data_IF_432119006484
#
_entry.id   IF_432119006484
#
_cell.length_a   1.000
_cell.length_b   1.000
_cell.length_c   1.000
_cell.angle_alpha   90.00
_cell.angle_beta   90.00
_cell.angle_gamma   90.00
#
_symmetry.space_group_name_H-M   'P 1'
#
loop_
_entity.id
_entity.type
_entity.pdbx_description
1 polymer ?
#
# COMPACT_ATOMS: atom_id res chain seq x y z
N UNK A 1 -14.61 -8.88 6.96
CA UNK A 1 -15.02 -8.44 7.29
C UNK A 1 -16.10 -7.63 6.58
N UNK A 2 -17.20 -8.23 6.03
CA UNK A 2 -18.35 -7.57 5.37
C UNK A 2 -19.18 -6.50 6.06
N UNK A 3 -19.36 -5.17 5.32
CA UNK A 3 -20.21 -4.12 6.18
C UNK A 3 -21.39 -3.77 5.43
N UNK A 4 -22.67 -3.64 5.40
CA UNK A 4 -23.66 -3.40 4.76
C UNK A 4 -24.94 -2.38 5.60
N UNK A 5 -25.61 -1.78 4.41
CA UNK A 5 -27.10 -1.41 5.65
C UNK A 5 -28.12 -2.84 5.72
N UNK A 6 -28.24 -2.26 7.68
CA UNK A 6 -28.90 -3.48 8.51
C UNK A 6 -30.35 -3.63 7.76
N UNK A 7 -30.42 -2.94 6.76
CA UNK A 7 -32.24 -2.93 6.15
C UNK A 7 -32.08 -4.19 5.13
N UNK A 8 -30.74 -4.65 4.35
CA UNK A 8 -30.83 -5.92 3.51
C UNK A 8 -30.53 -6.86 4.42
N UNK A 9 -30.76 -7.51 6.06
CA UNK A 9 -30.03 -8.54 6.73
C UNK A 9 -31.74 -9.00 7.16
N UNK A 10 -32.06 -9.94 6.85
CA UNK A 10 -33.34 -10.95 7.78
C UNK A 10 -33.21 -11.63 8.49
N UNK A 11 -33.96 -11.43 9.12
CA UNK A 11 -34.14 -11.69 10.67
C UNK A 11 -35.33 -13.05 10.85
N UNK A 12 -34.50 -13.80 11.32
CA UNK A 12 -35.56 -15.47 11.60
C UNK A 12 -34.99 -15.76 12.71
N UNK A 13 -36.30 -16.36 13.76
CA UNK A 13 -35.60 -17.07 14.73
C UNK A 13 -34.29 -16.49 15.68
N UNK A 14 -34.39 -15.14 15.29
CA UNK A 14 -33.53 -13.71 16.43
C UNK A 14 -31.64 -13.96 16.02
N UNK A 15 -31.48 -15.03 14.81
CA UNK A 15 -30.81 -14.78 13.65
C UNK A 15 -30.66 -13.75 12.50
N UNK A 16 -29.47 -13.26 12.59
CA UNK A 16 -29.53 -12.36 10.82
C UNK A 16 -29.10 -13.11 9.77
N UNK A 17 -29.60 -12.86 8.37
CA UNK A 17 -29.12 -13.47 7.48
C UNK A 17 -28.72 -12.41 7.00
N UNK A 18 -27.78 -13.10 5.70
CA UNK A 18 -27.16 -11.99 4.72
C UNK A 18 -27.32 -12.94 3.13
N UNK A 19 -28.07 -13.02 2.25
CA UNK A 19 -28.26 -13.97 0.76
C UNK A 19 -28.44 -15.33 1.93
N UNK A 20 -29.34 -15.55 2.48
CA UNK A 20 -29.55 -17.01 3.12
C UNK A 20 -28.47 -17.12 3.74
N UNK A 21 -27.40 -16.94 4.43
CA UNK A 21 -26.45 -17.09 5.06
C UNK A 21 -26.19 -16.62 6.35
N UNK A 22 -25.67 -17.19 7.15
CA UNK A 22 -25.78 -16.50 8.82
C UNK A 22 -24.69 -15.11 8.55
N UNK A 23 -24.89 -13.88 8.98
CA UNK A 23 -24.25 -12.81 8.70
C UNK A 23 -23.38 -12.92 9.84
N UNK A 24 -21.82 -12.61 9.19
CA UNK A 24 -20.58 -11.95 10.11
C UNK A 24 -20.56 -10.74 9.56
N UNK A 25 -20.64 -9.50 10.18
CA UNK A 25 -20.24 -8.82 9.64
C UNK A 25 -20.22 -7.06 10.18
N UNK A 26 -20.43 -6.18 10.05
CA UNK A 26 -20.74 -4.90 10.52
C UNK A 26 -22.52 -4.28 9.98
N UNK A 27 -23.73 -3.82 10.34
CA UNK A 27 -24.64 -3.71 9.80
C UNK A 27 -25.30 -2.21 10.61
N UNK A 28 -25.11 -1.22 9.50
CA UNK A 28 -24.93 -0.12 9.48
C UNK A 28 -27.13 0.29 9.42
N UNK A 29 -27.33 1.51 10.15
CA UNK A 29 -28.87 1.94 10.47
C UNK A 29 -28.22 3.39 9.95
N UNK A 30 -28.90 3.99 8.85
CA UNK A 30 -28.85 4.56 7.83
C UNK A 30 -30.45 5.48 7.92
N UNK A 31 -30.42 6.89 8.06
CA UNK A 31 -31.46 8.12 7.92
C UNK A 31 -31.18 8.85 7.25
N UNK A 32 -31.30 8.74 5.95
CA UNK A 32 -31.29 9.99 5.23
C UNK A 32 -29.66 9.70 4.98
N UNK A 33 -29.03 10.48 4.98
CA UNK A 33 -26.70 10.27 5.19
C UNK A 33 -26.39 10.45 6.02
N UNK A 34 -27.27 10.31 7.10
CA UNK A 34 -26.76 10.16 8.73
C UNK A 34 -26.46 8.61 9.26
N UNK A 35 -24.96 7.98 9.78
CA UNK A 35 -24.96 6.51 10.19
C UNK A 35 -25.38 6.90 11.61
N UNK A 36 -26.93 6.47 11.92
CA UNK A 36 -27.44 6.17 13.27
C UNK A 36 -26.73 5.19 14.06
N UNK A 37 -26.32 3.88 13.72
CA UNK A 37 -25.65 3.15 14.65
C UNK A 37 -25.02 2.01 13.43
N UNK A 38 -23.78 1.61 14.27
CA UNK A 38 -23.32 0.16 13.66
C UNK A 38 -23.32 -0.40 14.31
N UNK A 39 -23.73 -1.88 13.98
CA UNK A 39 -23.71 -2.74 14.95
C UNK A 39 -22.79 -3.78 14.40
N UNK A 40 -22.30 -4.80 15.12
CA UNK A 40 -21.48 -5.84 14.97
C UNK A 40 -22.41 -7.05 15.13
N UNK A 41 -21.84 -8.36 14.25
CA UNK A 41 -22.67 -9.39 14.10
C UNK A 41 -21.56 -10.65 13.70
N UNK A 42 -22.09 -11.85 14.56
CA UNK A 42 -20.85 -12.78 14.17
C UNK A 42 -22.06 -14.25 14.23
N UNK A 43 -21.85 -14.86 13.57
CA UNK A 43 -22.33 -16.09 13.30
C UNK A 43 -24.24 -15.90 13.56
N UNK A 44 -24.99 -14.80 13.06
CA UNK A 44 -26.30 -14.09 12.36
C UNK A 44 -26.55 -13.42 14.23
N UNK A 45 -25.84 -13.44 15.02
CA UNK A 45 -26.25 -12.58 16.36
C UNK A 45 -25.24 -11.35 16.46
N UNK A 46 -26.19 -10.40 17.08
CA UNK A 46 -25.90 -8.78 17.33
C UNK A 46 -24.43 -9.00 18.37
N UNK A 47 -23.41 -8.52 18.21
CA UNK A 47 -22.56 -8.54 19.29
C UNK A 47 -22.58 -7.40 20.18
N UNK A 48 -24.33 -5.97 19.78
CA UNK A 48 -23.74 -4.41 20.44
C UNK A 48 -22.65 -3.54 18.82
N UNK A 49 -22.79 -2.32 19.72
CA UNK A 49 -21.99 -1.37 18.84
C UNK A 49 -20.92 -1.76 18.21
N UNK A 50 -20.17 -1.17 16.94
CA UNK A 50 -19.67 -1.38 16.40
C UNK A 50 -18.61 -0.35 16.43
N UNK A 51 -17.17 -0.26 16.66
CA UNK A 51 -16.40 0.35 16.87
C UNK A 51 -15.02 0.64 15.75
N UNK A 52 -14.78 1.20 14.70
CA UNK A 52 -13.47 0.61 14.05
C UNK A 52 -12.31 0.78 15.28
N UNK A 53 -11.63 0.37 14.61
CA UNK A 53 -10.03 0.03 15.08
C UNK A 53 -9.35 1.24 15.10
N UNK A 54 -9.42 1.65 13.50
CA UNK A 54 -8.77 2.42 12.99
C UNK A 54 -9.18 3.78 13.39
N UNK A 55 -10.18 4.21 13.82
CA UNK A 55 -10.94 5.47 14.27
C UNK A 55 -11.84 5.39 15.63
N UNK A 56 -11.03 4.57 16.02
CA UNK A 56 -11.26 4.20 18.53
C UNK A 56 -10.90 5.64 18.93
N UNK A 57 -11.70 6.79 19.14
CA UNK A 57 -12.09 7.22 20.31
C UNK A 57 -12.92 8.26 20.39
N UNK A 58 -13.16 8.72 19.59
CA UNK A 58 -14.41 10.18 19.49
C UNK A 58 -16.00 9.73 19.78
N UNK A 59 -15.99 9.66 21.36
CA UNK A 59 -17.56 9.56 21.83
C UNK A 59 -18.61 10.55 21.17
N UNK A 60 -18.33 11.57 20.25
CA UNK A 60 -18.72 12.77 20.07
C UNK A 60 -18.75 13.09 18.19
N UNK A 61 -17.96 11.95 17.40
CA UNK A 61 -18.04 12.35 16.09
C UNK A 61 -19.09 12.28 15.24
N UNK A 62 -19.21 13.27 14.38
CA UNK A 62 -20.45 12.57 13.06
C UNK A 62 -19.98 11.17 12.30
N UNK A 63 -21.09 11.16 12.13
CA UNK A 63 -20.99 9.67 11.29
C UNK A 63 -21.93 9.73 10.08
N UNK A 64 -21.55 9.73 8.33
CA UNK A 64 -22.34 10.24 7.80
C UNK A 64 -21.85 9.50 6.51
N UNK A 65 -22.92 9.15 5.83
CA UNK A 65 -22.65 8.04 3.90
C UNK A 65 -21.56 9.37 3.28
N UNK A 66 -20.60 9.11 2.90
CA UNK A 66 -20.00 10.23 2.02
C UNK A 66 -20.66 10.79 1.07
N UNK A 67 -21.50 10.17 0.04
CA UNK A 67 -22.38 11.24 -0.61
C UNK A 67 -22.93 12.61 -0.26
N UNK A 68 -22.83 12.44 1.52
CA UNK A 68 -23.50 13.82 1.71
C UNK A 68 -21.94 14.99 1.86
N UNK A 69 -21.20 14.54 1.29
CA UNK A 69 -19.58 15.70 1.48
C UNK A 69 -19.41 16.38 0.45
N UNK A 70 -19.51 17.60 0.12
CA UNK A 70 -19.17 18.40 -0.79
C UNK A 70 -17.67 18.29 -1.13
N UNK A 71 -17.16 17.97 -2.30
CA UNK A 71 -15.84 18.20 -2.50
C UNK A 71 -15.76 19.25 -2.89
N UNK A 72 -14.77 20.64 -2.40
CA UNK A 72 -15.15 22.12 -3.22
C UNK A 72 -14.26 22.29 -4.69
N UNK A 73 -14.13 20.86 -5.03
CA UNK A 73 -13.62 20.90 -6.86
C UNK A 73 -11.88 21.24 -6.63
N UNK A 74 -11.50 20.36 -8.22
CA UNK A 74 -9.99 20.51 -7.68
C UNK A 74 -9.19 22.11 -8.03
N UNK A 75 -10.12 23.25 -7.68
CA UNK A 75 -9.77 24.53 -7.89
C UNK A 75 -9.05 24.64 -6.66
N UNK A 76 -8.11 24.76 -6.19
CA UNK A 76 -6.77 25.60 -4.93
C UNK A 76 -5.60 24.53 -4.97
N UNK A 77 -4.99 25.43 -5.34
CA UNK A 77 -3.81 25.94 -4.84
C UNK A 77 -3.42 25.33 -3.10
N UNK A 78 -4.18 25.07 -2.39
CA UNK A 78 -4.43 24.12 -1.12
C UNK A 78 -5.02 23.02 -0.93
N UNK A 79 -5.11 22.05 -0.16
CA UNK A 79 -5.10 20.92 0.28
C UNK A 79 -7.48 21.15 0.16
N UNK A 80 -7.96 20.28 -0.93
CA UNK A 80 -9.11 20.86 -0.92
C UNK A 80 -9.99 19.75 0.83
N UNK A 81 -10.53 20.94 1.22
CA UNK A 81 -11.21 20.25 2.62
C UNK A 81 -12.89 19.72 2.34
N UNK A 82 -13.39 19.10 2.80
CA UNK A 82 -14.40 18.37 2.30
C UNK A 82 -15.40 18.96 3.34
N UNK A 83 -16.82 19.44 2.96
CA UNK A 83 -17.87 19.65 3.49
C UNK A 83 -19.16 19.38 4.02
N UNK A 84 -19.89 19.21 4.79
CA UNK A 84 -21.13 19.20 4.92
C UNK A 84 -21.97 20.23 4.90
N UNK A 85 -23.29 20.41 4.00
CA UNK A 85 -24.10 21.75 4.33
C UNK A 85 -23.11 22.87 4.40
N UNK A 86 -22.44 23.28 3.63
CA UNK A 86 -21.31 24.41 3.98
C UNK A 86 -20.11 24.18 4.82
N UNK A 87 -20.60 23.44 5.83
CA UNK A 87 -19.40 23.72 7.43
C UNK A 87 -18.57 22.61 6.66
N UNK A 88 -17.25 22.97 7.51
CA UNK A 88 -16.12 21.69 7.14
C UNK A 88 -16.33 20.77 8.25
N UNK A 89 -16.07 19.29 7.54
CA UNK A 89 -16.30 18.19 7.86
C UNK A 89 -15.05 17.68 8.59
N UNK A 90 -15.55 17.59 10.30
CA UNK A 90 -14.94 16.37 10.80
C UNK A 90 -15.42 15.19 11.59
N UNK A 91 -15.51 13.98 10.86
CA UNK A 91 -16.30 12.56 11.39
C UNK A 91 -15.66 11.64 10.57
N UNK A 92 -16.27 10.61 10.30
CA UNK A 92 -16.40 9.76 9.79
C UNK A 92 -17.36 9.37 8.46
N UNK A 93 -16.78 9.41 7.27
CA UNK A 93 -17.44 9.03 6.26
C UNK A 93 -17.68 7.73 5.77
N UNK A 94 -18.75 7.12 5.21
CA UNK A 94 -18.96 5.67 5.03
C UNK A 94 -19.10 5.57 3.41
N UNK A 95 -18.09 5.21 2.85
CA UNK A 95 -18.80 4.94 1.65
C UNK A 95 -19.84 3.35 0.97
N UNK A 96 -21.06 4.08 0.97
CA UNK A 96 -22.24 3.25 0.94
C UNK A 96 -22.58 2.82 -0.92
N UNK A 97 -21.75 2.11 -1.13
CA UNK A 97 -22.31 1.28 -2.84
C UNK A 97 -23.46 1.18 -3.15
N UNK A 98 -24.33 2.06 -4.10
CA UNK A 98 -25.34 2.29 -4.65
C UNK A 98 -26.37 1.04 -4.87
N UNK A 99 -25.70 0.22 -5.53
CA UNK A 99 -26.51 -1.18 -5.93
C UNK A 99 -26.73 -2.45 -5.03
N UNK A 100 -25.20 -2.97 -4.53
CA UNK A 100 -25.44 -3.59 -2.78
C UNK A 100 -25.52 -3.21 -1.50
N UNK A 101 -25.91 -1.65 -1.47
CA UNK A 101 -25.45 -1.30 -0.25
C UNK A 101 -24.37 -2.11 1.16
N UNK A 102 -23.73 -1.94 0.73
CA UNK A 102 -22.13 -2.80 1.03
C UNK A 102 -21.50 -1.47 1.07
N UNK A 103 -21.09 -1.24 2.71
CA UNK A 103 -20.06 -0.60 2.37
C UNK A 103 -18.38 -1.02 2.39
N UNK A 104 -17.86 -0.34 1.02
CA UNK A 104 -16.70 -0.59 0.73
C UNK A 104 -15.80 -0.15 1.77
N UNK A 105 -15.81 1.24 1.76
CA UNK A 105 -14.91 1.95 2.47
C UNK A 105 -15.49 3.03 3.88
N UNK A 106 -14.25 3.27 4.56
CA UNK A 106 -14.45 4.21 5.73
C UNK A 106 -13.04 5.03 5.34
N UNK A 107 -13.99 6.29 5.80
CA UNK A 107 -12.47 7.74 5.64
C UNK A 107 -12.93 8.39 7.35
N UNK A 108 -12.17 9.08 8.06
CA UNK A 108 -11.87 9.73 8.89
C UNK A 108 -11.19 10.85 8.23
N UNK A 109 -12.39 12.43 9.02
CA UNK A 109 -11.84 13.72 8.32
C UNK A 109 -11.62 14.50 9.57
N UNK A 110 -10.58 14.98 9.39
CA UNK A 110 -10.12 15.90 10.97
C UNK A 110 -10.10 17.43 9.64
N UNK A 111 -10.89 18.36 10.15
CA UNK A 111 -10.95 19.84 9.88
C UNK A 111 -11.07 19.75 8.30
N UNK A 112 -11.38 19.34 7.53
CA UNK A 112 -12.07 18.70 6.49
C UNK A 112 -10.90 17.70 5.19
N UNK A 113 -9.75 17.77 6.05
CA UNK A 113 -8.81 16.64 5.72
C UNK A 113 -9.34 15.29 6.04
N UNK A 114 -8.93 14.11 4.71
CA UNK A 114 -9.29 12.66 5.32
C UNK A 114 -7.53 12.45 5.69
N UNK A 115 -7.45 12.15 7.05
CA UNK A 115 -6.44 11.95 7.66
C UNK A 115 -6.34 9.86 7.78
N UNK A 116 -7.25 9.55 7.81
CA UNK A 116 -7.26 7.31 7.46
C UNK A 116 -8.25 7.61 6.85
N UNK A 117 -7.95 6.23 6.31
CA UNK A 117 -8.78 5.38 5.46
C UNK A 117 -8.94 4.40 5.15
N UNK A 118 -9.80 3.28 5.09
CA UNK A 118 -9.73 1.74 4.92
C UNK A 118 -10.30 1.47 3.77
N UNK A 119 -10.14 0.50 3.29
CA UNK A 119 -10.90 -0.14 2.04
C UNK A 119 -11.31 -1.58 2.03
N UNK A 120 -12.10 -2.04 1.88
CA UNK A 120 -12.56 -3.56 1.46
C UNK A 120 -12.74 -4.11 0.48
N UNK A 121 -12.95 -5.68 -0.02
CA UNK A 121 -13.67 -6.10 -0.95
C UNK A 121 -14.67 -7.14 -0.74
N UNK A 122 -15.44 -6.76 -1.40
CA UNK A 122 -16.82 -7.51 -1.06
C UNK A 122 -17.02 -9.14 -0.40
N UNK A 123 -16.11 -9.14 -0.37
CA UNK A 123 -15.34 -10.94 0.72
C UNK A 123 -15.04 -10.46 1.63
N UNK A 124 -15.11 -9.13 1.93
CA UNK A 124 -14.92 -8.63 3.09
C UNK A 124 -13.16 -8.79 3.76
N UNK A 125 -12.39 -8.98 2.56
CA UNK A 125 -10.74 -9.27 2.78
C UNK A 125 -10.11 -7.49 2.58
N UNK A 126 -9.27 -7.21 3.64
CA UNK A 126 -8.87 -5.60 3.35
C UNK A 126 -8.28 -5.59 1.84
N UNK A 127 -8.73 -4.73 1.56
CA UNK A 127 -7.75 -3.78 0.40
C UNK A 127 -7.05 -3.04 0.61
N UNK A 128 -7.43 -1.76 0.69
CA UNK A 128 -6.09 -1.27 1.89
C UNK A 128 -6.45 -0.82 2.83
N UNK A 129 -5.29 0.24 3.30
CA UNK A 129 -5.10 1.33 4.51
C UNK A 129 -4.39 2.16 4.81
N UNK A 130 -4.84 3.28 4.82
CA UNK A 130 -4.25 4.49 4.36
C UNK A 130 -3.98 5.78 6.19
N UNK A 131 -3.24 5.79 6.57
CA UNK A 131 -3.06 6.38 8.03
C UNK A 131 -1.92 7.69 7.93
N UNK A 132 -2.73 8.63 7.97
CA UNK A 132 -1.74 10.12 7.60
C UNK A 132 -2.24 10.63 8.52
N UNK A 133 -2.11 10.55 9.93
CA UNK A 133 -2.91 11.13 11.41
C UNK A 133 -1.49 11.45 12.19
N UNK A 134 -0.81 11.12 12.19
CA UNK A 134 0.49 11.18 12.66
C UNK A 134 1.33 12.60 11.94
N UNK A 135 1.68 13.24 12.90
CA UNK A 135 2.05 14.64 11.88
C UNK A 135 3.33 14.00 11.09
N UNK A 136 4.34 13.09 11.70
CA UNK A 136 5.65 12.82 11.42
C UNK A 136 5.52 11.29 10.84
N UNK A 137 4.62 11.17 10.43
CA UNK A 137 4.66 9.45 10.30
C UNK A 137 3.06 8.86 8.91
N UNK A 138 3.46 9.10 7.68
CA UNK A 138 2.56 8.57 6.59
C UNK A 138 2.76 6.58 6.57
N UNK A 139 1.34 5.93 6.68
CA UNK A 139 1.81 4.94 6.46
C UNK A 139 0.01 4.42 5.61
N UNK A 140 0.63 4.03 4.16
CA UNK A 140 -0.09 3.38 3.18
C UNK A 140 -0.20 1.90 2.89
N UNK A 141 -1.07 0.96 3.20
CA UNK A 141 -0.96 -0.13 2.76
C UNK A 141 -1.99 -1.28 1.84
N UNK A 142 -1.60 -2.03 0.86
CA UNK A 142 -2.60 -2.45 -0.21
C UNK A 142 -2.49 -4.03 0.20
N UNK A 143 -3.71 -4.79 -0.31
CA UNK A 143 -3.79 -6.32 -0.13
C UNK A 143 -4.11 -6.52 -1.51
N UNK A 144 -4.62 -7.65 -1.61
CA UNK A 144 -4.98 -8.31 -3.07
C UNK A 144 -6.37 -9.21 -2.03
N UNK A 145 -7.45 -9.83 -2.79
CA UNK A 145 -8.72 -10.24 -2.09
C UNK A 145 -7.95 -11.39 -1.61
N UNK A 146 -6.85 -12.11 -1.87
CA UNK A 146 -6.45 -13.41 -1.55
C UNK A 146 -5.72 -13.17 0.29
N UNK A 147 -5.69 -11.91 0.57
CA UNK A 147 -4.94 -11.25 1.70
C UNK A 147 -3.81 -11.05 1.50
N UNK A 148 -2.90 -11.45 0.53
CA UNK A 148 -1.61 -11.07 0.17
C UNK A 148 -1.30 -9.83 -0.04
N UNK A 149 -0.19 -9.40 0.49
CA UNK A 149 0.45 -8.20 0.73
C UNK A 149 0.25 -7.36 -1.47
N UNK A 150 0.15 -6.95 -1.62
CA UNK A 150 0.17 -5.85 -2.84
C UNK A 150 1.11 -4.51 -3.36
N UNK A 151 1.33 -3.81 -1.53
CA UNK A 151 1.98 -2.67 -1.32
C UNK A 151 2.23 -2.22 -0.48
N UNK A 152 2.99 -1.38 -0.06
CA UNK A 152 3.07 -0.44 1.06
C UNK A 152 3.83 1.15 0.49
N UNK A 153 3.81 2.23 0.84
CA UNK A 153 4.29 3.27 1.00
C UNK A 153 4.41 3.62 2.34
N UNK A 154 5.31 4.09 2.84
CA UNK A 154 5.38 4.70 4.55
C UNK A 154 6.59 5.90 3.96
N UNK A 155 6.08 7.15 4.48
CA UNK A 155 6.66 8.55 4.39
C UNK A 155 6.36 8.77 5.93
N UNK A 156 8.65 9.49 6.19
CA UNK A 156 8.31 9.62 7.64
C UNK A 156 8.44 11.36 7.32
N UNK A 157 8.08 11.89 7.70
CA UNK A 157 7.39 13.31 6.82
C UNK A 157 8.88 13.95 7.34
N UNK A 158 9.30 14.27 8.57
CA UNK A 158 10.25 14.96 9.28
C UNK A 158 11.81 14.63 8.92
N UNK A 159 11.86 13.71 8.57
CA UNK A 159 13.28 12.79 7.99
C UNK A 159 12.97 12.75 6.28
N UNK A 160 12.27 13.02 5.56
CA UNK A 160 12.08 12.95 4.29
C UNK A 160 12.44 11.54 4.02
N UNK A 161 12.24 10.27 4.48
CA UNK A 161 12.59 9.59 4.31
C UNK A 161 11.36 8.92 3.81
N UNK A 162 11.36 7.81 2.91
CA UNK A 162 10.03 6.80 2.65
C UNK A 162 10.73 5.48 2.24
N UNK A 163 9.74 4.32 1.77
CA UNK A 163 9.93 3.46 1.27
C UNK A 163 8.54 3.06 0.37
N UNK A 164 8.84 2.73 -0.20
CA UNK A 164 7.50 2.19 -1.29
C UNK A 164 8.00 0.91 -2.06
N UNK A 165 7.09 -0.07 -1.42
CA UNK A 165 7.45 -1.22 -2.50
C UNK A 165 5.80 -1.77 -3.03
N UNK A 166 5.98 -2.04 -3.98
CA UNK A 166 4.64 -2.77 -5.11
C UNK A 166 5.21 -4.19 -5.06
N UNK A 167 4.23 -5.01 -4.49
CA UNK A 167 4.47 -6.43 -5.02
C UNK A 167 2.90 -7.03 -5.53
N UNK A 168 3.61 -7.64 -6.48
CA UNK A 168 2.29 -8.82 -7.68
C UNK A 168 1.81 -9.92 -7.15
N UNK A 169 1.06 -10.76 -7.69
CA UNK A 169 0.74 -11.97 -7.17
C UNK A 169 1.98 -12.84 -6.75
N UNK A 170 1.91 -14.02 -5.61
CA UNK A 170 2.63 -14.62 -5.58
C UNK A 170 3.94 -14.39 -4.77
N UNK A 171 3.78 -12.95 -4.08
CA UNK A 171 4.76 -12.46 -3.54
C UNK A 171 6.45 -12.06 -4.23
N UNK A 172 5.58 -11.93 -5.84
CA UNK A 172 6.66 -10.91 -6.41
C UNK A 172 6.85 -9.85 -6.66
N UNK A 173 8.43 -8.75 -6.57
CA UNK A 173 7.97 -7.47 -5.96
C UNK A 173 8.53 -6.80 -7.77
N UNK A 174 7.46 -6.06 -7.67
CA UNK A 174 7.91 -5.25 -8.83
C UNK A 174 8.49 -3.69 -8.60
N UNK A 175 8.44 -3.12 -7.31
CA UNK A 175 9.17 -1.80 -7.43
C UNK A 175 9.89 -1.77 -6.03
N UNK A 176 11.05 -1.48 -5.61
CA UNK A 176 11.68 -1.39 -4.53
C UNK A 176 12.09 0.05 -4.58
N UNK A 177 11.74 0.86 -4.02
CA UNK A 177 11.95 2.04 -3.95
C UNK A 177 12.30 2.44 -2.14
N UNK A 178 13.70 3.21 -1.96
CA UNK A 178 13.84 3.52 -0.55
C UNK A 178 14.77 4.39 -0.33
N UNK A 179 14.74 5.48 0.08
CA UNK A 179 15.48 7.01 1.28
C UNK A 179 16.69 6.38 1.47
N UNK A 180 17.35 6.89 1.46
CA UNK A 180 18.91 6.53 1.87
C UNK A 180 19.10 6.04 3.07
N UNK A 181 18.53 6.74 4.14
CA UNK A 181 18.47 6.46 5.72
C UNK A 181 17.35 5.59 6.22
N UNK A 182 15.94 5.26 5.63
CA UNK A 182 14.92 4.77 5.81
C UNK A 182 15.09 3.70 6.89
N UNK A 183 16.13 2.84 6.70
CA UNK A 183 16.88 1.55 7.99
C UNK A 183 17.09 2.46 9.29
N UNK A 184 17.81 3.43 9.04
CA UNK A 184 18.44 4.00 10.27
C UNK A 184 17.20 4.54 11.29
N UNK A 185 16.23 5.32 10.88
CA UNK A 185 15.05 5.68 11.04
C UNK A 185 14.09 4.68 11.97
N UNK A 186 13.25 3.64 11.21
CA UNK A 186 12.67 2.43 11.11
C UNK A 186 12.23 2.34 12.78
N UNK A 187 13.87 1.68 13.37
CA UNK A 187 13.42 0.93 14.77
C UNK A 187 12.75 2.24 15.87
N UNK A 188 13.10 3.51 14.94
CA UNK A 188 12.35 4.79 16.57
C UNK A 188 11.20 4.96 16.13
N UNK A 189 9.80 4.42 15.07
CA UNK A 189 8.94 4.35 14.64
C UNK A 189 8.06 2.70 15.08
N UNK A 190 9.12 1.74 15.27
CA UNK A 190 8.55 0.60 14.95
C UNK A 190 7.18 0.47 16.54
N UNK A 191 7.13 1.23 17.14
CA UNK A 191 6.46 0.74 18.23
C UNK A 191 5.02 1.63 17.53
N UNK A 192 4.82 2.15 16.84
CA UNK A 192 3.45 3.36 15.82
C UNK A 192 3.72 2.33 14.61
N UNK A 193 3.69 1.52 13.93
CA UNK A 193 3.39 1.08 12.83
C UNK A 193 2.22 -0.09 13.00
N UNK A 194 0.79 0.00 12.13
CA UNK A 194 -0.05 -0.86 11.75
C UNK A 194 0.19 -2.19 11.72
N UNK A 195 1.33 -2.14 10.86
CA UNK A 195 1.65 -3.70 10.13
C UNK A 195 3.56 -3.73 10.06
N UNK A 196 3.88 -4.55 10.47
CA UNK A 196 5.61 -4.55 10.46
C UNK A 196 5.83 -5.29 8.89
N UNK A 197 6.04 -4.78 7.96
CA UNK A 197 6.55 -5.12 6.81
C UNK A 197 8.06 -4.01 6.53
N UNK A 198 9.04 -4.54 5.74
CA UNK A 198 10.02 -4.21 5.49
C UNK A 198 10.92 -3.21 6.49
N UNK A 199 11.02 -3.60 8.05
CA UNK A 199 11.88 -3.47 8.83
C UNK A 199 12.92 -3.24 8.75
N UNK A 200 13.72 -4.48 8.17
CA UNK A 200 15.52 -4.47 8.21
C UNK A 200 15.29 -4.64 6.94
N UNK A 201 16.65 -4.07 6.18
CA UNK A 201 16.96 -4.48 4.92
C UNK A 201 17.12 -6.22 4.55
N UNK A 202 17.07 -7.18 5.49
CA UNK A 202 16.17 -8.48 5.46
C UNK A 202 15.35 -8.62 5.13
N UNK A 203 14.27 -7.81 5.35
CA UNK A 203 13.08 -8.94 5.17
C UNK A 203 12.15 -8.84 4.12
N UNK A 204 13.68 -8.57 3.04
CA UNK A 204 13.00 -8.98 1.00
C UNK A 204 13.30 -10.70 1.16
N UNK A 205 13.80 -11.42 1.79
CA UNK A 205 14.51 -12.37 1.60
C UNK A 205 13.33 -13.44 1.35
N UNK A 206 12.01 -13.15 1.60
CA UNK A 206 10.75 -14.13 1.30
C UNK A 206 9.94 -13.42 0.05
N UNK A 207 10.60 -13.05 -0.80
CA UNK A 207 10.30 -12.22 -2.16
C UNK A 207 10.87 -13.06 -3.07
N UNK A 208 10.34 -12.74 -4.48
CA UNK A 208 11.17 -12.59 -5.42
C UNK A 208 10.86 -12.05 -6.06
N UNK A 209 11.94 -11.36 -7.12
CA UNK A 209 11.15 -10.22 -8.06
C UNK A 209 10.91 -10.59 -9.24
N UNK A 210 10.02 -10.11 -9.51
CA UNK A 210 9.00 -10.16 -10.72
C UNK A 210 10.30 -10.29 -12.03
N UNK A 211 9.32 -10.44 -13.48
CA UNK A 211 10.26 -10.48 -14.63
C UNK A 211 10.38 -9.05 -14.73
N UNK A 212 9.56 -8.05 -14.49
CA UNK A 212 9.93 -6.68 -14.81
C UNK A 212 10.12 -6.08 -13.18
N UNK A 213 11.62 -5.84 -13.15
CA UNK A 213 12.35 -4.96 -11.60
C UNK A 213 12.52 -3.73 -11.50
N UNK A 214 12.09 -3.18 -10.80
CA UNK A 214 12.46 -1.36 -10.79
C UNK A 214 13.50 -1.92 -9.04
N UNK A 215 14.37 -1.28 -9.23
CA UNK A 215 14.94 -0.67 -7.80
C UNK A 215 15.60 0.54 -7.93
N UNK A 216 14.96 1.60 -7.12
CA UNK A 216 15.30 2.91 -6.95
C UNK A 216 15.73 3.24 -5.93
N UNK A 217 16.78 4.75 -5.56
CA UNK A 217 16.33 5.50 -4.45
C UNK A 217 18.42 4.58 -3.65
N UNK A 218 18.83 5.75 -2.69
CA UNK A 218 20.21 5.28 -2.02
C UNK A 218 19.73 4.26 -1.45
N UNK A 219 18.37 4.29 -0.60
CA UNK A 219 18.33 2.81 0.30
C UNK A 219 18.48 1.69 -0.41
N UNK A 220 18.72 1.49 -1.31
CA UNK A 220 18.46 0.19 -2.19
C UNK A 220 20.24 0.13 -2.13
N UNK A 221 20.44 -0.93 -0.79
CA UNK A 221 21.89 -0.91 -1.42
C UNK A 221 22.07 -2.24 -1.18
N UNK A 222 23.56 -2.62 -1.52
CA UNK A 222 23.72 -4.53 -1.37
C UNK A 222 23.22 -5.30 -0.52
N UNK A 223 22.66 -4.72 0.46
CA UNK A 223 22.37 -5.70 1.41
C UNK A 223 20.50 -5.84 1.28
N UNK A 224 19.97 -4.96 0.71
CA UNK A 224 18.74 -5.11 0.16
C UNK A 224 18.65 -5.75 -0.82
N UNK A 225 19.54 -5.44 -2.31
CA UNK A 225 19.71 -6.04 -3.35
C UNK A 225 20.02 -7.76 -2.87
N UNK A 226 20.99 -8.62 -2.18
CA UNK A 226 21.54 -9.57 -1.85
C UNK A 226 20.30 -10.39 -0.78
N UNK A 227 19.33 -9.48 -0.13
CA UNK A 227 17.97 -10.04 0.88
C UNK A 227 17.42 -10.40 -0.73
N UNK A 228 16.97 -9.89 -1.25
CA UNK A 228 16.05 -9.99 -2.81
C UNK A 228 16.72 -11.29 -3.44
N UNK A 229 18.08 -11.02 -3.79
CA UNK A 229 19.02 -11.97 -4.26
C UNK A 229 18.51 -13.81 -3.76
N UNK A 230 18.54 -13.80 -2.58
CA UNK A 230 18.55 -14.95 -2.10
C UNK A 230 17.43 -15.71 -2.04
N UNK A 231 17.73 -17.12 -1.94
CA UNK A 231 16.73 -17.97 -2.36
C UNK A 231 15.67 -18.14 -3.51
N UNK A 232 17.08 -17.98 -4.76
CA UNK A 232 16.58 -17.95 -6.10
C UNK A 232 15.76 -16.47 -6.81
N UNK A 233 15.63 -15.80 -5.44
CA UNK A 233 14.67 -14.47 -5.77
C UNK A 233 14.44 -13.90 -7.19
N UNK A 234 15.67 -14.20 -8.17
CA UNK A 234 16.46 -13.63 -9.70
C UNK A 234 15.93 -14.92 -10.48
N UNK A 235 15.43 -16.00 -9.97
CA UNK A 235 15.49 -17.04 -10.98
C UNK A 235 14.33 -16.47 -12.37
N UNK A 236 13.55 -15.66 -12.15
CA UNK A 236 12.84 -14.72 -13.24
C UNK A 236 12.97 -13.96 -13.91
N UNK A 237 13.54 -13.09 -13.04
CA UNK A 237 14.21 -12.16 -13.63
C UNK A 237 14.36 -11.73 -15.41
N UNK A 238 14.08 -11.36 -16.31
CA UNK A 238 13.68 -10.38 -17.39
C UNK A 238 14.80 -9.30 -17.62
N UNK A 239 13.65 -8.52 -17.25
CA UNK A 239 14.30 -6.82 -17.04
C UNK A 239 14.26 -6.40 -15.72
N UNK A 240 15.80 -5.65 -15.63
CA UNK A 240 15.60 -4.78 -14.85
C UNK A 240 16.23 -3.45 -14.51
N UNK A 241 15.36 -2.75 -13.68
CA UNK A 241 15.65 -1.14 -14.03
C UNK A 241 16.49 -0.44 -12.50
N UNK A 242 17.41 -0.14 -12.46
CA UNK A 242 18.18 0.29 -11.71
C UNK A 242 18.79 1.81 -11.81
N UNK A 243 17.60 2.50 -11.14
CA UNK A 243 17.67 4.02 -10.80
C UNK A 243 18.23 4.66 -9.48
N UNK A 244 19.22 5.30 -9.09
CA UNK A 244 19.49 6.18 -8.52
C UNK A 244 20.24 5.42 -7.04
N UNK A 245 20.48 4.28 -7.00
CA UNK A 245 20.87 3.31 -6.25
C UNK A 245 21.87 3.30 -5.40
N UNK A 246 22.48 2.64 -3.89
CA UNK A 246 23.51 2.63 -3.48
C UNK A 246 24.71 1.22 -3.88
N UNK A 247 24.17 0.74 -4.93
CA UNK A 247 24.55 -0.92 -5.37
C UNK A 247 25.67 -0.70 -5.77
N UNK A 248 26.70 -1.54 -5.13
CA UNK A 248 27.98 -1.86 -5.61
C UNK A 248 28.59 -2.20 -7.04
N UNK A 249 29.98 -1.99 -7.33
CA UNK A 249 29.76 -2.39 -9.09
C UNK A 249 29.83 -4.36 -8.94
N UNK A 250 29.83 -4.58 -7.56
CA UNK A 250 30.36 -6.20 -7.66
C UNK A 250 28.32 -6.40 -7.51
N UNK A 251 28.12 -5.80 -7.20
CA UNK A 251 26.35 -5.98 -6.86
C UNK A 251 25.99 -6.45 -7.93
N UNK A 252 25.70 -5.20 -9.21
CA UNK A 252 25.56 -5.12 -10.56
C UNK A 252 25.95 -6.10 -11.17
N UNK A 253 27.35 -6.16 -11.08
CA UNK A 253 27.54 -7.83 -11.77
C UNK A 253 28.01 -9.26 -11.47
N UNK A 254 26.68 -9.18 -10.35
CA UNK A 254 26.27 -10.32 -10.02
C UNK A 254 25.47 -11.22 -10.80
N UNK A 255 24.32 -9.73 -11.21
CA UNK A 255 23.47 -9.97 -12.41
C UNK A 255 23.43 -10.45 -13.89
N UNK A 256 24.69 -10.80 -14.12
CA UNK A 256 25.26 -11.61 -15.07
C UNK A 256 25.08 -12.61 -15.30
N UNK A 257 25.09 -13.59 -13.64
CA UNK A 257 24.50 -14.86 -13.45
C UNK A 257 23.06 -14.80 -13.75
N UNK A 258 22.77 -14.31 -13.67
CA UNK A 258 20.68 -14.32 -14.03
C UNK A 258 20.67 -14.74 -15.32
N UNK A 259 20.36 -16.30 -15.65
CA UNK A 259 20.37 -16.41 -17.40
C UNK A 259 18.83 -16.14 -18.02
N UNK A 260 18.00 -15.76 -17.31
CA UNK A 260 17.03 -15.52 -17.61
C UNK A 260 17.17 -13.30 -18.36
N UNK A 261 17.55 -12.96 -17.84
CA UNK A 261 17.89 -11.52 -17.99
C UNK A 261 18.26 -11.53 -19.13
N UNK A 262 17.48 -10.11 -20.03
CA UNK A 262 17.34 -9.75 -21.49
C UNK A 262 17.74 -8.49 -21.29
N UNK A 263 17.39 -7.41 -20.41
CA UNK A 263 17.19 -6.23 -20.31
C UNK A 263 17.59 -5.65 -18.98
N UNK A 264 18.95 -4.88 -18.92
CA UNK A 264 19.70 -4.28 -17.82
C UNK A 264 19.30 -2.27 -18.11
N UNK A 265 18.41 -2.04 -17.49
CA UNK A 265 18.43 -0.22 -17.63
C UNK A 265 19.60 0.53 -15.81
N UNK A 266 20.30 1.08 -16.47
CA UNK A 266 20.72 1.84 -15.38
C UNK A 266 20.72 3.27 -15.44
N UNK A 267 19.73 3.98 -14.34
CA UNK A 267 19.41 5.26 -14.55
C UNK A 267 20.24 6.07 -13.36
N UNK A 268 21.42 6.73 -13.22
CA UNK A 268 22.50 6.78 -12.20
C UNK A 268 23.53 7.45 -12.65
N UNK A 269 24.23 8.57 -12.18
CA UNK A 269 25.29 9.93 -12.29
C UNK A 269 26.36 9.38 -12.13
N UNK A 270 26.57 8.32 -11.37
CA UNK A 270 27.91 7.58 -10.86
C UNK A 270 28.70 7.24 -11.46
N UNK A 271 30.33 8.06 -11.49
CA UNK A 271 31.44 7.88 -13.07
C UNK A 271 31.55 6.60 -12.68
N UNK A 272 31.36 5.52 -12.17
CA UNK A 272 32.36 4.47 -12.81
C UNK A 272 31.35 3.49 -13.23
N UNK A 273 30.05 3.96 -13.40
CA UNK A 273 28.77 2.76 -14.36
C UNK A 273 29.12 2.50 -15.64
N UNK A 274 29.83 3.50 -16.39
CA UNK A 274 30.26 3.38 -17.97
C UNK A 274 30.78 2.09 -17.68
N UNK A 275 31.85 1.62 -17.66
CA UNK A 275 32.89 0.58 -17.26
C UNK A 275 32.38 -0.52 -16.74
N UNK A 276 31.07 -0.36 -15.59
CA UNK A 276 30.46 -1.51 -15.37
C UNK A 276 29.55 -2.19 -16.47
N UNK A 277 28.81 -1.18 -16.73
CA UNK A 277 27.86 -1.34 -18.20
C UNK A 277 28.55 -2.17 -19.42
N UNK A 278 29.78 -1.57 -19.49
CA UNK A 278 30.67 -2.33 -20.74
C UNK A 278 30.76 -3.25 -20.38
N UNK A 279 31.34 -3.43 -19.23
CA UNK A 279 32.02 -5.01 -18.88
C UNK A 279 31.17 -5.81 -18.54
N UNK A 280 29.44 -5.27 -18.46
CA UNK A 280 28.41 -6.53 -18.34
C UNK A 280 28.20 -7.00 -19.71
N UNK A 281 27.70 -5.70 -20.33
CA UNK A 281 27.76 -6.04 -22.25
C UNK A 281 28.48 -7.14 -22.00
N UNK A 282 29.87 -7.14 -22.35
CA UNK A 282 30.93 -8.13 -22.72
C UNK A 282 30.35 -9.42 -22.36
N UNK A 283 29.85 -9.52 -20.94
CA UNK A 283 29.66 -11.31 -20.55
C UNK A 283 28.27 -11.64 -20.66
N UNK A 284 27.57 -10.43 -21.27
CA UNK A 284 26.47 -10.84 -21.76
C UNK A 284 25.81 -10.06 -22.86
N UNK A 285 26.52 -10.35 -24.28
CA UNK A 285 26.09 -10.25 -25.27
C UNK A 285 24.53 -10.21 -25.60
N UNK A 286 23.76 -10.96 -25.26
CA UNK A 286 22.92 -11.40 -25.82
C UNK A 286 22.03 -10.29 -24.75
N UNK A 287 22.57 -9.82 -23.89
CA UNK A 287 21.12 -8.93 -22.89
C UNK A 287 21.61 -7.23 -23.48
N UNK A 288 20.37 -6.79 -23.45
CA UNK A 288 20.36 -5.25 -23.81
C UNK A 288 20.97 -4.88 -22.35
N UNK A 289 21.84 -3.56 -22.80
CA UNK A 289 22.48 -2.61 -21.64
C UNK A 289 21.92 -1.46 -22.06
N UNK A 290 21.83 -0.63 -21.37
CA UNK A 290 21.56 1.07 -21.17
C UNK A 290 21.31 1.55 -20.07
N UNK A 291 22.51 2.65 -20.27
CA UNK A 291 22.87 3.94 -19.10
C UNK A 291 22.96 4.99 -19.38
N UNK A 292 21.94 5.54 -18.32
CA UNK A 292 21.26 6.99 -18.54
C UNK A 292 20.76 7.21 -20.05
N UNK A 293 19.87 6.49 -20.60
CA UNK A 293 18.65 6.11 -21.59
C UNK A 293 20.00 5.92 -23.27
N UNK A 294 20.91 6.00 -22.82
CA UNK A 294 22.13 5.16 -23.99
C UNK A 294 22.62 4.22 -24.06
N UNK A 295 22.25 3.27 -24.96
CA UNK A 295 22.22 1.52 -24.92
C UNK A 295 24.13 1.32 -25.34
N UNK A 296 24.15 0.17 -24.74
CA UNK A 296 25.47 0.52 -24.58
C UNK A 296 26.08 -1.27 -25.69
N UNK A 297 27.14 -0.53 -26.27
CA UNK A 297 28.05 -1.70 -27.26
C UNK A 297 29.42 -1.61 -27.08
N UNK A 298 29.53 -3.28 -27.36
CA UNK A 298 30.48 -3.61 -27.08
C UNK A 298 31.75 -3.81 -28.46
N UNK A 299 32.40 -3.31 -28.41
CA UNK A 299 33.31 -3.70 -29.85
C UNK A 299 33.36 -5.01 -30.62
#
# INVERSE_FOLDING_TARGET
MLMINIQELKKIAQKYYYQDKLFTGVGFRVDGYKIEEALKFESGICLGQYTSKYFANEKEIIHVDMDCLEFPGDDIDYYPRYKNNNDIFSGVAYELGDEEKVCLEQHLFEDGIRVASVGWYLSGQMHYLTLMKEEDLSQSFGWYEDGSLGGIDMILEEKKERIIVTVGEQKQLKTVWIEENYFEWMPKYQDRFEFHYFETNNSFAEFSASPNFSLIAPGVDDIVFHSIASNNGFKNLYDIDISRTSLSQEAIMELVNVKTLKKLTIDDNRRNLLSIAQEFKHQRPDCLVTLNNSKITVP
#
